data_IF_946156696569
#
_entry.id   IF_946156696569
#
_cell.length_a   1.000
_cell.length_b   1.000
_cell.length_c   1.000
_cell.angle_alpha   90.00
_cell.angle_beta   90.00
_cell.angle_gamma   90.00
#
_symmetry.space_group_name_H-M   'P 1'
#
loop_
_entity.id
_entity.type
_entity.pdbx_description
1 polymer ?
#
# COMPACT_ATOMS: atom_id res chain seq x y z
N UNK A 1 -0.96 31.22 7.67
CA UNK A 1 -2.77 30.64 8.10
C UNK A 1 -2.98 28.97 8.39
N UNK A 2 -3.39 29.39 9.87
CA UNK A 2 -3.52 28.58 10.93
C UNK A 2 -4.36 27.35 10.11
N UNK A 3 -6.52 27.51 9.32
CA UNK A 3 -7.26 26.86 8.99
C UNK A 3 -6.29 26.06 7.99
N UNK A 4 -5.49 26.55 7.33
CA UNK A 4 -4.86 25.69 5.81
C UNK A 4 -3.81 24.96 6.63
N UNK A 5 -3.31 25.06 7.66
CA UNK A 5 -2.38 23.97 7.95
C UNK A 5 -3.19 22.56 8.94
N UNK A 6 -4.30 23.32 9.22
CA UNK A 6 -4.93 22.44 9.85
C UNK A 6 -6.14 20.94 9.16
N UNK A 7 -6.24 21.83 7.89
CA UNK A 7 -7.05 21.18 5.99
C UNK A 7 -5.82 20.41 5.92
N UNK A 8 -4.52 20.66 5.54
CA UNK A 8 -3.56 19.77 5.36
C UNK A 8 -3.32 18.31 6.48
N UNK A 9 -3.23 18.89 7.69
CA UNK A 9 -2.92 17.87 8.61
C UNK A 9 -4.30 16.78 8.57
N UNK A 10 -5.35 16.82 8.27
CA UNK A 10 -6.46 16.21 8.43
C UNK A 10 -6.39 15.49 6.71
N UNK A 11 -6.10 15.90 5.65
CA UNK A 11 -6.01 15.56 4.10
C UNK A 11 -4.45 14.42 4.97
N UNK A 12 -3.53 14.98 5.63
CA UNK A 12 -2.87 13.88 5.69
C UNK A 12 -2.88 12.58 6.62
N UNK A 13 -3.97 12.90 7.54
CA UNK A 13 -4.60 11.18 8.31
C UNK A 13 -5.17 10.42 7.30
N UNK A 14 -6.38 10.64 6.06
CA UNK A 14 -6.95 10.58 5.47
C UNK A 14 -5.72 9.50 4.63
N UNK A 15 -4.94 9.89 3.67
CA UNK A 15 -3.60 9.59 3.04
C UNK A 15 -3.59 8.32 3.86
N UNK A 16 -2.89 8.45 4.85
CA UNK A 16 -2.36 7.52 6.00
C UNK A 16 -3.45 6.33 6.44
N UNK A 17 -4.17 6.76 6.43
CA UNK A 17 -5.67 5.51 6.05
C UNK A 17 -5.28 4.81 5.01
N UNK A 18 -5.16 5.31 3.95
CA UNK A 18 -5.34 4.85 2.31
C UNK A 18 -4.13 3.58 2.37
N UNK A 19 -2.90 4.37 2.90
CA UNK A 19 -1.26 3.37 2.95
C UNK A 19 -1.87 2.02 3.98
N UNK A 20 -2.53 2.29 4.65
CA UNK A 20 -2.62 1.31 5.80
C UNK A 20 -3.41 0.00 5.11
N UNK A 21 -5.02 0.90 4.72
CA UNK A 21 -5.63 -0.21 3.81
C UNK A 21 -4.70 -1.01 2.53
N UNK A 22 -4.02 -0.47 2.07
CA UNK A 22 -3.00 -0.98 1.02
C UNK A 22 -2.46 -1.81 1.86
N UNK A 23 -1.06 -1.66 2.84
CA UNK A 23 -0.71 -2.42 3.52
C UNK A 23 -1.93 -4.10 4.26
N UNK A 24 -2.71 -3.84 4.26
CA UNK A 24 -3.57 -4.35 4.81
C UNK A 24 -3.91 -5.67 3.63
N UNK A 25 -4.65 -5.47 2.48
CA UNK A 25 -4.54 -5.87 1.29
C UNK A 25 -3.16 -7.34 0.88
N UNK A 26 -2.10 -5.92 0.97
CA UNK A 26 -0.87 -6.79 0.69
C UNK A 26 -0.60 -7.56 1.13
N UNK A 27 -0.75 -7.56 3.15
CA UNK A 27 -0.60 -8.92 3.99
C UNK A 27 -1.60 -10.09 3.75
N UNK A 28 -2.52 -9.60 3.61
CA UNK A 28 -3.89 -11.05 2.76
C UNK A 28 -3.41 -11.34 1.49
N UNK A 29 -2.91 -10.70 0.21
CA UNK A 29 -2.20 -10.81 -0.64
C UNK A 29 -0.81 -11.74 -0.50
N UNK A 30 0.04 -11.69 0.22
CA UNK A 30 1.02 -12.89 0.90
C UNK A 30 0.31 -14.18 1.97
N UNK A 31 -0.59 -13.94 2.08
CA UNK A 31 -0.81 -14.93 3.04
C UNK A 31 -1.93 -16.11 2.45
N UNK A 32 -2.44 -15.66 1.03
CA UNK A 32 -2.89 -16.16 -0.10
C UNK A 32 -1.92 -17.16 -1.23
N UNK A 33 -1.01 -16.22 -1.16
CA UNK A 33 0.00 -17.17 -2.27
C UNK A 33 0.81 -17.83 -1.43
N UNK A 34 0.94 -17.78 0.20
CA UNK A 34 1.58 -19.13 0.90
C UNK A 34 0.33 -20.21 0.94
N UNK A 35 -0.50 -19.73 1.48
CA UNK A 35 -1.74 -21.25 1.73
C UNK A 35 -2.44 -21.45 0.69
N UNK A 36 -2.13 -20.75 -0.67
CA UNK A 36 -2.38 -21.54 -1.74
C UNK A 36 -4.25 -22.15 -2.09
N UNK A 37 -5.15 -21.09 -1.52
CA UNK A 37 -6.57 -21.03 -1.35
C UNK A 37 -7.56 -21.59 -2.15
N UNK A 38 -8.63 -21.82 -2.34
CA UNK A 38 -9.83 -21.83 -3.75
C UNK A 38 -9.45 -21.05 -4.37
N UNK A 39 -9.26 -20.73 -5.79
CA UNK A 39 -9.25 -19.77 -6.93
C UNK A 39 -10.85 -19.74 -7.05
N UNK A 40 -11.37 -20.65 -6.90
CA UNK A 40 -12.68 -19.99 -7.22
C UNK A 40 -13.65 -19.96 -6.33
N UNK A 41 -13.27 -19.02 -4.66
CA UNK A 41 -13.86 -18.45 -4.36
C UNK A 41 -13.47 -17.21 -4.52
N UNK A 42 -14.91 -16.50 -4.36
CA UNK A 42 -15.03 -14.74 -4.54
C UNK A 42 -14.11 -13.78 -3.98
N UNK A 43 -14.06 -13.63 -2.88
CA UNK A 43 -12.95 -13.18 -2.03
C UNK A 43 -11.39 -13.40 -2.62
N UNK A 44 -11.06 -14.11 -2.91
CA UNK A 44 -9.33 -14.24 -3.57
C UNK A 44 -9.62 -14.07 -4.86
N UNK A 45 -10.40 -13.92 -5.70
CA UNK A 45 -10.85 -13.08 -7.03
C UNK A 45 -9.97 -11.87 -6.87
N UNK A 46 -11.64 -11.28 -5.92
CA UNK A 46 -11.41 -9.83 -5.71
C UNK A 46 -10.04 -9.39 -5.32
N UNK A 47 -9.44 -10.17 -3.87
CA UNK A 47 -8.58 -9.44 -3.65
C UNK A 47 -7.01 -9.45 -4.71
N UNK A 48 -7.34 -11.02 -5.15
CA UNK A 48 -6.30 -10.77 -6.50
C UNK A 48 -6.42 -9.50 -7.70
N UNK A 49 -7.47 -9.53 -7.81
CA UNK A 49 -8.15 -8.57 -9.20
C UNK A 49 -7.65 -7.15 -8.82
N UNK A 50 -7.48 -6.76 -7.61
CA UNK A 50 -7.38 -5.70 -6.29
C UNK A 50 -5.71 -4.93 -6.28
N UNK A 51 -5.05 -6.36 -6.15
CA UNK A 51 -3.60 -5.85 -5.89
C UNK A 51 -2.89 -6.26 -7.12
N UNK A 52 -3.49 -6.47 -7.92
CA UNK A 52 -2.79 -7.32 -9.61
C UNK A 52 -2.42 -5.38 -10.10
N UNK A 53 -2.59 -4.80 -10.34
CA UNK A 53 -2.47 -3.76 -11.04
C UNK A 53 -1.04 -3.12 -10.23
N UNK A 54 -0.85 -3.07 -9.25
CA UNK A 54 0.04 -3.03 -7.92
C UNK A 54 1.30 -3.56 -8.38
N UNK A 55 0.94 -5.39 -8.02
CA UNK A 55 2.08 -6.51 -8.19
C UNK A 55 2.90 -6.82 -9.43
N UNK A 56 1.46 -6.40 -11.04
CA UNK A 56 1.85 -6.76 -12.07
C UNK A 56 3.27 -6.55 -12.02
N UNK A 57 3.91 -4.82 -12.33
CA UNK A 57 4.91 -4.59 -13.11
C UNK A 57 6.23 -5.06 -11.95
N UNK A 58 5.82 -5.40 -10.92
CA UNK A 58 6.79 -6.02 -10.28
C UNK A 58 7.23 -7.54 -10.36
N UNK A 59 6.29 -7.86 -10.65
CA UNK A 59 6.14 -9.65 -11.54
C UNK A 59 7.05 -10.16 -12.59
N UNK A 60 7.21 -8.57 -13.01
CA UNK A 60 8.01 -8.73 -14.59
C UNK A 60 9.63 -8.70 -13.85
N UNK A 61 10.24 -7.94 -13.10
CA UNK A 61 11.27 -7.81 -13.26
C UNK A 61 11.57 -8.90 -11.88
N UNK A 62 11.22 -9.46 -10.69
CA UNK A 62 10.84 -10.32 -9.94
C UNK A 62 10.80 -11.67 -10.78
N UNK A 63 11.89 -12.64 -10.50
CA UNK A 63 11.64 -13.99 -11.00
C UNK A 63 10.52 -14.89 -10.00
N UNK A 64 9.79 -15.63 -10.83
CA UNK A 64 8.78 -16.24 -9.78
C UNK A 64 9.48 -17.51 -9.65
N UNK A 65 8.80 -17.68 -7.61
CA UNK A 65 10.13 -18.54 -6.85
C UNK A 65 9.45 -20.10 -6.53
N UNK A 66 8.49 -20.20 -7.68
CA UNK A 66 7.21 -21.03 -8.02
C UNK A 66 5.95 -20.81 -7.37
N UNK A 67 5.61 -21.46 -6.18
CA UNK A 67 4.05 -21.10 -5.73
C UNK A 67 4.59 -19.44 -4.81
N UNK A 68 5.64 -19.87 -4.35
CA UNK A 68 5.50 -18.53 -3.20
C UNK A 68 5.53 -16.68 -4.70
N UNK A 69 4.90 -15.83 -3.93
CA UNK A 69 4.86 -14.83 -4.87
C UNK A 69 5.53 -13.86 -3.86
N UNK A 70 7.04 -13.15 -3.88
CA UNK A 70 7.68 -12.40 -3.30
C UNK A 70 7.32 -11.17 -3.58
N UNK A 71 6.60 -10.45 -4.75
CA UNK A 71 6.46 -9.14 -5.84
C UNK A 71 5.71 -8.35 -4.16
N UNK A 72 4.51 -8.97 -3.59
CA UNK A 72 4.04 -8.12 -2.72
C UNK A 72 5.22 -7.68 -1.14
N UNK A 73 5.90 -8.47 -1.55
CA UNK A 73 7.21 -8.22 -0.11
C UNK A 73 7.97 -6.31 -0.49
N UNK A 74 8.44 -7.35 -2.03
CA UNK A 74 9.06 -6.34 -2.21
C UNK A 74 8.43 -4.66 -2.60
N UNK A 75 6.86 -4.73 -3.02
CA UNK A 75 5.96 -4.00 -2.78
C UNK A 75 5.73 -2.90 -1.53
N UNK A 76 5.54 -4.02 -0.39
CA UNK A 76 5.58 -3.76 0.43
C UNK A 76 6.87 -2.52 1.34
N UNK A 77 8.05 -3.27 1.06
CA UNK A 77 9.02 -2.44 1.52
C UNK A 77 9.03 -0.89 0.55
N UNK A 78 8.32 -0.99 -0.66
CA UNK A 78 9.06 0.19 -1.26
C UNK A 78 7.65 1.33 -0.93
N UNK A 79 6.63 0.36 -1.13
CA UNK A 79 5.20 1.72 -0.35
C UNK A 79 5.40 2.13 1.40
N UNK A 80 6.66 1.70 2.07
CA UNK A 80 6.94 1.66 3.33
C UNK A 80 7.91 3.22 3.27
N UNK A 81 8.67 3.24 1.84
CA UNK A 81 9.08 4.44 1.78
C UNK A 81 8.61 5.44 0.76
N UNK A 82 7.59 5.10 0.24
CA UNK A 82 6.82 5.92 0.09
C UNK A 82 5.83 6.80 0.91
N UNK A 83 5.13 6.34 1.55
CA UNK A 83 4.79 6.77 2.62
C UNK A 83 5.17 7.42 3.62
N UNK A 84 6.34 7.05 3.92
CA UNK A 84 7.17 7.77 4.93
C UNK A 84 7.77 9.08 4.51
N UNK A 85 8.42 9.04 2.78
CA UNK A 85 8.99 10.50 2.08
C UNK A 85 6.99 11.19 2.33
N UNK A 86 6.12 10.90 1.87
CA UNK A 86 4.74 11.51 1.47
C UNK A 86 4.13 12.20 2.62
N UNK A 87 3.97 11.38 3.55
CA UNK A 87 3.75 12.15 5.15
C UNK A 87 4.54 12.68 5.73
N UNK A 88 5.78 12.76 5.46
CA UNK A 88 6.43 13.56 6.00
C UNK A 88 6.57 15.10 5.19
N UNK A 89 6.21 14.76 3.78
CA UNK A 89 6.20 16.22 3.19
C UNK A 89 4.94 16.97 3.37
N UNK A 90 4.07 16.15 3.43
CA UNK A 90 2.94 16.80 4.01
C UNK A 90 2.12 17.26 5.14
N UNK A 91 3.01 16.72 6.44
CA UNK A 91 3.03 17.21 7.84
C UNK A 91 4.30 18.16 8.15
N UNK A 92 5.31 18.61 7.11
CA UNK A 92 6.21 19.54 7.28
C UNK A 92 5.50 21.05 6.39
N UNK A 93 4.80 20.71 5.50
CA UNK A 93 3.79 21.67 4.60
C UNK A 93 2.67 21.98 5.49
N UNK A 94 2.18 21.64 5.92
CA UNK A 94 0.89 21.58 6.86
C UNK A 94 1.24 22.89 7.96
N UNK A 95 2.42 22.26 9.06
CA UNK A 95 3.14 22.81 10.01
C UNK A 95 3.87 24.36 9.59
N UNK A 96 4.38 24.60 8.41
CA UNK A 96 4.75 25.74 8.19
C UNK A 96 3.91 26.76 7.42
N UNK A 97 2.67 26.54 7.67
CA UNK A 97 1.44 27.23 6.62
C UNK A 97 0.44 27.28 8.15
N UNK A 98 0.77 26.07 8.52
CA UNK A 98 -0.44 26.65 10.17
C UNK A 98 0.08 27.65 11.36
N UNK A 99 2.15 27.62 11.05
CA UNK A 99 2.17 28.62 11.84
C UNK A 99 2.33 30.23 11.09
#
# INVERSE_FOLDING_TARGET
>A
MFVLGELIGSLSMIIGMIFKMIYFVLVIRMLLSWVNPDPYNQIVRIIYRVTEPILAPFRRIIPSMGMVDISPIVVFFLLAFIERFVMGVLFQIGNRIGN
#
